data_IF_929708711056
#
_entry.id   IF_929708711056
#
_cell.length_a   1.000
_cell.length_b   1.000
_cell.length_c   1.000
_cell.angle_alpha   90.00
_cell.angle_beta   90.00
_cell.angle_gamma   90.00
#
_symmetry.space_group_name_H-M   'P 1'
#
loop_
_entity.id
_entity.type
_entity.pdbx_description
1 polymer ?
#
# COMPACT_ATOMS: atom_id res chain seq x y z
N UNK A 1 11.91 -9.42 3.67
CA UNK A 1 11.37 -8.53 4.64
C UNK A 1 10.91 -9.38 5.60
N UNK A 2 11.22 -9.57 6.90
CA UNK A 2 10.33 -10.56 8.31
C UNK A 2 9.00 -9.54 8.16
N UNK A 3 8.28 -10.16 9.01
CA UNK A 3 6.82 -9.73 9.15
C UNK A 3 6.88 -8.32 9.97
N UNK A 4 7.87 -8.63 10.99
CA UNK A 4 8.55 -7.36 12.23
C UNK A 4 8.63 -6.14 10.84
N UNK A 5 9.36 -6.16 9.57
CA UNK A 5 9.78 -5.18 8.98
C UNK A 5 8.40 -4.90 8.36
N UNK A 6 7.75 -4.87 7.95
CA UNK A 6 6.12 -4.59 7.60
C UNK A 6 5.13 -4.05 8.75
N UNK A 7 5.20 -4.57 10.27
CA UNK A 7 4.93 -3.84 11.14
C UNK A 7 5.67 -2.51 11.46
N UNK A 8 6.90 -2.14 11.24
CA UNK A 8 7.60 -1.15 11.65
C UNK A 8 7.26 -0.24 10.37
N UNK A 9 7.41 -0.04 9.23
CA UNK A 9 7.24 0.43 8.25
C UNK A 9 5.59 1.16 8.38
N UNK A 10 4.66 0.29 8.51
CA UNK A 10 3.55 0.64 8.77
C UNK A 10 3.33 1.42 9.30
N UNK A 11 3.96 1.36 10.64
CA UNK A 11 3.94 2.30 12.31
C UNK A 11 3.71 3.87 11.84
N UNK A 12 5.52 3.42 11.45
CA UNK A 12 6.45 4.38 10.74
C UNK A 12 5.42 5.31 9.77
N UNK A 13 5.07 5.09 8.61
CA UNK A 13 3.94 5.61 7.73
C UNK A 13 2.86 6.17 8.47
N UNK A 14 1.81 5.51 9.48
CA UNK A 14 1.51 5.89 10.60
C UNK A 14 1.73 7.43 11.76
N UNK A 15 2.81 7.04 11.83
CA UNK A 15 3.23 7.67 12.66
C UNK A 15 3.50 9.45 12.01
N UNK A 16 4.09 9.30 10.62
CA UNK A 16 4.02 10.21 9.71
C UNK A 16 2.98 10.79 9.23
N UNK A 17 2.12 10.42 8.92
CA UNK A 17 0.62 10.75 8.82
C UNK A 17 -0.04 11.51 9.81
N UNK A 18 0.31 11.33 11.31
CA UNK A 18 -0.10 11.91 12.26
C UNK A 18 0.47 13.23 12.68
N UNK A 19 1.70 12.81 12.14
CA UNK A 19 3.21 13.88 13.13
C UNK A 19 2.82 14.95 11.63
N UNK A 20 2.33 14.91 10.82
CA UNK A 20 2.70 15.81 9.56
C UNK A 20 0.82 15.74 9.50
N UNK A 21 0.29 15.81 10.07
CA UNK A 21 -1.33 15.65 9.91
C UNK A 21 -2.11 17.18 9.31
N UNK A 22 -1.14 18.35 10.18
CA UNK A 22 -1.36 19.73 9.51
C UNK A 22 -0.77 20.36 8.89
N UNK A 23 0.02 19.36 7.93
CA UNK A 23 0.69 20.38 6.52
C UNK A 23 -0.57 20.22 5.56
N UNK A 24 -0.80 21.18 4.77
CA UNK A 24 -1.70 21.38 3.82
C UNK A 24 -1.33 20.13 2.81
N UNK A 25 -0.31 19.76 2.61
CA UNK A 25 0.20 18.62 1.48
C UNK A 25 1.09 17.70 1.64
N UNK A 26 0.54 16.72 1.99
CA UNK A 26 1.34 15.05 2.33
C UNK A 26 0.67 14.17 1.51
N UNK A 27 1.83 12.88 1.16
CA UNK A 27 1.23 11.73 0.58
C UNK A 27 0.47 10.84 1.46
N UNK A 28 -0.61 9.84 1.68
CA UNK A 28 -0.61 8.78 2.37
C UNK A 28 0.97 8.16 2.47
N UNK A 29 1.32 8.07 3.79
CA UNK A 29 2.24 7.16 3.80
C UNK A 29 2.29 6.05 4.55
N UNK A 30 1.23 6.01 5.19
CA UNK A 30 1.23 4.89 5.93
C UNK A 30 0.60 3.42 4.38
N UNK A 31 -0.50 3.95 3.65
CA UNK A 31 -0.57 3.73 2.37
C UNK A 31 -0.05 3.56 1.64
N UNK A 32 0.83 4.42 1.46
CA UNK A 32 1.86 4.37 0.42
C UNK A 32 3.17 2.63 0.46
N UNK A 33 3.18 2.88 1.99
CA UNK A 33 4.20 1.99 2.40
C UNK A 33 3.43 0.40 2.59
N UNK A 34 2.57 -0.14 2.62
CA UNK A 34 1.66 -0.55 2.70
C UNK A 34 1.23 -1.38 1.57
N UNK A 35 1.17 -0.30 0.44
CA UNK A 35 0.59 -0.73 -0.59
C UNK A 35 1.98 -1.27 -1.50
N UNK A 36 3.40 -0.47 -0.84
CA UNK A 36 4.72 -0.76 -1.90
C UNK A 36 4.80 -2.16 -1.29
N UNK A 37 4.71 -2.40 -0.18
CA UNK A 37 5.43 -3.96 0.47
C UNK A 37 4.10 -5.04 -0.34
N UNK A 38 3.16 -5.12 -0.88
CA UNK A 38 1.98 -5.52 -1.31
C UNK A 38 2.39 -5.91 -2.17
N UNK A 39 2.80 -4.71 -3.09
CA UNK A 39 2.98 -4.85 -4.89
C UNK A 39 4.23 -5.76 -5.38
N UNK A 40 5.11 -5.42 -3.62
CA UNK A 40 6.59 -5.69 -3.95
C UNK A 40 6.71 -7.99 -3.82
N UNK A 41 5.58 -8.03 -2.89
CA UNK A 41 5.58 -9.51 -2.49
C UNK A 41 4.51 -9.92 -1.85
N UNK A 42 4.02 -10.78 -2.99
CA UNK A 42 2.53 -11.01 -2.52
C UNK A 42 2.29 -12.15 -1.33
N UNK A 43 3.34 -13.10 -0.62
CA UNK A 43 3.84 -13.56 0.57
C UNK A 43 3.32 -12.78 1.67
N UNK A 44 3.27 -11.63 1.72
CA UNK A 44 3.76 -10.56 2.75
C UNK A 44 2.05 -9.88 3.38
N UNK A 45 1.19 -10.10 2.26
CA UNK A 45 -0.51 -9.52 2.44
C UNK A 45 -1.12 -9.89 3.91
N UNK A 46 -0.43 -11.27 4.17
CA UNK A 46 -0.97 -11.74 5.49
C UNK A 46 -0.83 -10.44 6.76
N UNK A 47 0.36 -9.81 6.77
CA UNK A 47 1.14 -8.77 7.61
C UNK A 47 0.17 -7.68 7.53
N UNK A 48 0.18 -7.28 5.75
CA UNK A 48 -0.52 -6.11 5.21
C UNK A 48 -1.92 -5.73 5.33
N UNK A 49 -2.76 -6.91 5.73
CA UNK A 49 -3.97 -6.92 5.83
C UNK A 49 -4.31 -6.46 7.22
N UNK A 50 -4.12 -6.71 8.77
CA UNK A 50 -3.96 -6.21 10.07
C UNK A 50 -3.96 -4.77 9.82
N UNK A 51 -2.48 -4.25 9.39
CA UNK A 51 -2.23 -2.91 9.45
C UNK A 51 -2.86 -1.95 8.57
N UNK A 52 -3.34 -2.60 7.42
CA UNK A 52 -4.35 -1.62 6.51
C UNK A 52 -5.86 -1.64 7.84
N UNK A 53 -6.34 -2.71 8.10
CA UNK A 53 -7.61 -2.35 8.61
C UNK A 53 -6.99 -1.27 10.17
N UNK A 54 -5.75 -1.09 10.71
CA UNK A 54 -5.31 -0.47 11.73
C UNK A 54 -5.69 1.06 11.16
N UNK A 55 -4.74 0.96 10.06
CA UNK A 55 -4.65 2.11 8.90
C UNK A 55 -6.33 2.95 8.77
N UNK A 56 -7.08 2.04 8.36
CA UNK A 56 -8.80 2.41 7.98
C UNK A 56 -9.21 2.74 9.28
N UNK A 57 -9.02 1.92 10.72
CA UNK A 57 -9.84 2.65 11.68
C UNK A 57 -9.14 3.73 12.46
N UNK A 58 -8.26 4.17 12.27
CA UNK A 58 -7.31 5.06 12.65
C UNK A 58 -8.07 6.94 12.00
N UNK A 59 -7.65 6.14 10.07
CA UNK A 59 -8.09 7.41 9.40
C UNK A 59 -8.86 7.60 9.39
N UNK A 60 -10.19 6.66 8.53
CA UNK A 60 -12.00 6.31 7.98
C UNK A 60 -12.26 6.11 9.13
N UNK A 61 -11.90 5.56 10.76
CA UNK A 61 -12.95 4.93 11.61
C UNK A 61 -13.95 3.76 10.94
N UNK A 62 -13.64 3.48 10.18
CA UNK A 62 -14.08 1.95 9.46
C UNK A 62 -12.62 1.40 8.94
N UNK A 63 -13.58 0.04 8.40
CA UNK A 63 -11.89 -1.05 8.11
C UNK A 63 -12.32 -1.35 6.56
N UNK A 64 -13.35 -0.64 6.21
CA UNK A 64 -13.64 -1.23 4.60
C UNK A 64 -13.16 -0.62 3.66
N UNK A 65 -12.05 0.53 3.42
CA UNK A 65 -11.10 1.24 3.21
C UNK A 65 -10.26 0.37 2.36
N UNK A 66 -9.08 0.18 2.88
CA UNK A 66 -8.11 -0.91 2.19
C UNK A 66 -8.28 -2.12 2.29
N UNK A 67 -8.89 -2.59 3.36
CA UNK A 67 -9.08 -4.41 3.89
C UNK A 67 -9.89 -5.12 2.39
N UNK A 68 -10.57 -4.76 1.87
CA UNK A 68 -11.11 -5.66 0.88
C UNK A 68 -10.22 -5.62 -0.21
N UNK A 69 -9.35 -4.36 -0.57
CA UNK A 69 -7.82 -4.48 -1.64
C UNK A 69 -7.19 -5.27 -0.97
N UNK A 70 -6.71 -5.45 0.01
CA UNK A 70 -5.86 -6.24 0.63
C UNK A 70 -5.90 -7.81 0.83
N UNK A 71 -7.04 -8.00 0.49
CA UNK A 71 -7.40 -9.61 0.38
C UNK A 71 -7.55 -9.84 -0.83
N UNK A 72 -8.19 -8.46 -1.96
CA UNK A 72 -8.40 -9.04 -2.93
C UNK A 72 -7.11 -8.93 -3.93
N UNK A 73 -6.21 -7.98 -4.08
CA UNK A 73 -5.08 -7.71 -4.91
C UNK A 73 -4.14 -8.84 -4.52
N UNK A 74 -3.68 -9.64 -3.25
CA UNK A 74 -3.04 -10.87 -3.67
C UNK A 74 -3.32 -11.97 -4.53
N UNK A 75 -4.21 -12.57 -4.25
CA UNK A 75 -5.19 -13.37 -5.50
C UNK A 75 -5.04 -12.65 -6.51
N UNK A 76 -5.42 -11.48 -7.14
CA UNK A 76 -5.54 -10.72 -8.55
C UNK A 76 -4.23 -10.90 -9.11
N UNK A 77 -3.27 -10.68 -8.56
CA UNK A 77 -1.93 -10.63 -8.91
C UNK A 77 -1.54 -11.95 -9.10
N UNK A 78 -1.47 -12.95 -8.64
CA UNK A 78 -1.36 -14.16 -8.41
C UNK A 78 -1.75 -15.25 -9.48
N UNK A 79 -3.01 -14.48 -9.72
CA UNK A 79 -3.78 -15.11 -11.34
C UNK A 79 -3.05 -14.18 -12.51
N UNK A 80 -3.26 -13.29 -12.55
CA UNK A 80 -2.70 -12.53 -13.83
C UNK A 80 -1.39 -13.13 -13.96
N UNK A 81 -0.16 -12.42 -12.69
CA UNK A 81 1.40 -12.94 -13.03
C UNK A 81 1.06 -14.41 -13.66
N UNK A 82 0.72 -15.29 -13.29
CA UNK A 82 0.53 -17.09 -14.03
C UNK A 82 0.22 -16.53 -15.35
N UNK A 83 -0.55 -15.88 -15.94
CA UNK A 83 -0.81 -15.48 -17.21
C UNK A 83 -0.48 -14.70 -18.44
N UNK A 84 0.14 -13.63 -17.51
CA UNK A 84 0.70 -12.24 -18.61
C UNK A 84 2.36 -12.47 -17.65
N UNK A 85 2.75 -13.59 -17.04
CA UNK A 85 4.38 -12.87 -16.37
C UNK A 85 4.04 -11.37 -15.66
N UNK A 86 5.26 -11.07 -14.26
CA UNK A 86 5.27 -10.29 -13.65
C UNK A 86 5.28 -9.02 -14.43
N UNK A 87 4.04 -7.92 -14.40
CA UNK A 87 4.40 -6.86 -15.47
C UNK A 87 4.62 -5.70 -14.48
N UNK A 88 5.53 -4.43 -14.99
CA UNK A 88 5.13 -3.21 -14.98
C UNK A 88 3.69 -2.10 -14.64
N UNK A 89 3.13 -2.41 -15.97
CA UNK A 89 1.38 -2.12 -16.24
C UNK A 89 0.61 -3.03 -14.75
N UNK A 90 0.61 -3.59 -15.12
CA UNK A 90 0.18 -4.37 -14.11
C UNK A 90 0.14 -3.94 -12.75
N UNK A 91 1.20 -3.65 -11.96
CA UNK A 91 1.66 -3.49 -10.69
C UNK A 91 0.86 -2.12 -10.96
N UNK A 92 1.00 -1.05 -11.92
CA UNK A 92 0.28 0.58 -11.39
C UNK A 92 -1.01 0.10 -11.69
N UNK A 93 -1.83 -0.51 -12.67
CA UNK A 93 -3.39 -0.85 -12.16
C UNK A 93 -3.65 -1.41 -10.63
N UNK A 94 -3.18 -2.35 -10.43
CA UNK A 94 -3.62 -2.23 -8.74
C UNK A 94 -3.10 -1.40 -7.49
N UNK A 95 -2.05 -1.00 -7.81
CA UNK A 95 -1.83 0.58 -7.70
C UNK A 95 -3.14 1.65 -6.87
N UNK A 96 -3.71 1.91 -8.51
CA UNK A 96 -4.34 2.57 -8.87
C UNK A 96 -5.93 2.48 -7.97
N UNK A 97 -5.97 0.59 -8.15
CA UNK A 97 -7.55 0.41 -8.51
C UNK A 97 -7.29 0.17 -6.10
N UNK A 98 -6.26 0.06 -6.10
CA UNK A 98 -6.03 0.14 -4.15
C UNK A 98 -5.63 1.56 -3.46
N UNK A 99 -5.88 2.58 -4.25
CA UNK A 99 -6.05 3.56 -3.86
C UNK A 99 -7.36 4.61 -4.02
N UNK A 100 -8.40 3.90 -5.09
CA UNK A 100 -9.39 4.31 -5.68
C UNK A 100 -10.23 4.86 -4.28
N UNK A 101 -10.65 4.13 -3.12
CA UNK A 101 -11.66 4.10 -2.53
C UNK A 101 -10.81 5.24 -1.37
N UNK A 102 -9.81 5.84 -1.34
CA UNK A 102 -8.93 7.26 -0.47
C UNK A 102 -10.16 8.11 -1.05
N UNK A 103 -10.48 8.61 -2.32
CA UNK A 103 -10.59 9.69 -3.29
C UNK A 103 -12.87 9.31 -2.68
N UNK A 104 -12.61 8.23 -1.79
CA UNK A 104 -14.67 8.44 -1.60
C UNK A 104 -14.37 8.96 -0.14
N UNK A 105 -13.24 8.99 0.28
CA UNK A 105 -13.03 9.20 1.42
C UNK A 105 -12.52 10.72 2.06
N UNK A 106 -12.97 11.51 0.68
CA UNK A 106 -12.80 12.96 1.11
C UNK A 106 -10.90 13.53 1.13
N UNK A 107 -9.96 12.78 0.60
CA UNK A 107 -9.13 12.98 1.01
C UNK A 107 -8.94 13.79 -0.92
N UNK A 108 -8.00 14.61 -0.14
CA UNK A 108 -7.74 15.78 -1.13
C UNK A 108 -6.88 14.80 -2.88
N UNK A 109 -6.87 15.27 -3.77
CA UNK A 109 -6.80 15.12 -5.16
C UNK A 109 -5.21 14.81 -5.24
N UNK A 110 -4.69 15.73 -4.58
CA UNK A 110 -3.11 16.13 -4.73
C UNK A 110 -2.37 14.84 -3.58
N UNK A 111 -3.10 14.76 -2.73
CA UNK A 111 -2.64 14.01 -1.91
C UNK A 111 -2.79 12.44 -2.12
N UNK A 112 -3.84 12.03 -2.90
CA UNK A 112 -3.84 10.98 -3.80
C UNK A 112 -3.11 10.89 -4.83
N UNK A 113 -2.66 11.24 -5.46
CA UNK A 113 -1.24 11.83 -6.52
C UNK A 113 -0.17 11.31 -5.82
N UNK A 114 -0.23 12.27 -4.76
CA UNK A 114 1.57 12.45 -4.13
C UNK A 114 1.49 10.37 -3.19
N UNK A 115 0.78 10.03 -2.69
CA UNK A 115 0.22 9.12 -2.09
C UNK A 115 0.67 7.46 -3.42
N UNK A 116 0.08 7.72 -4.97
CA UNK A 116 0.71 7.19 -5.77
C UNK A 116 2.13 7.42 -6.34
N UNK A 117 2.75 8.65 -6.68
CA UNK A 117 3.86 8.66 -6.80
C UNK A 117 4.49 8.36 -5.88
N UNK A 118 4.53 8.19 -3.98
CA UNK A 118 5.31 7.49 -3.50
C UNK A 118 5.29 6.08 -3.41
N UNK A 119 4.21 5.60 -4.00
CA UNK A 119 4.20 3.92 -3.87
C UNK A 119 5.38 3.56 -4.80
N UNK A 120 5.37 4.13 -5.60
CA UNK A 120 6.20 3.32 -6.76
C UNK A 120 7.69 3.41 -6.60
N UNK A 121 8.55 4.33 -5.75
CA UNK A 121 9.79 3.99 -5.40
C UNK A 121 9.63 3.40 -4.36
N UNK A 122 9.07 3.02 -3.33
CA UNK A 122 8.73 2.38 -2.46
C UNK A 122 9.03 0.49 -2.49
N UNK A 123 7.65 0.81 -3.37
CA UNK A 123 7.32 -0.68 -4.50
C UNK A 123 8.84 -1.20 -5.31
N UNK A 124 9.43 -0.25 -6.12
CA UNK A 124 11.06 -0.80 -6.57
C UNK A 124 11.95 -1.07 -5.72
N UNK A 125 11.78 -0.34 -4.56
CA UNK A 125 13.06 -0.51 -3.54
C UNK A 125 13.10 -1.89 -3.08
N UNK A 126 11.78 -2.47 -2.87
CA UNK A 126 11.34 -3.44 -1.51
C UNK A 126 11.44 -4.73 -2.74
N UNK A 127 10.85 -4.64 -4.19
CA UNK A 127 10.80 -5.76 -5.34
C UNK A 127 12.34 -6.09 -5.41
N UNK A 128 13.31 -5.23 -5.42
CA UNK A 128 14.82 -5.48 -5.98
C UNK A 128 15.24 -6.06 -4.31
N UNK A 129 14.83 -5.56 -3.06
CA UNK A 129 16.00 -6.50 -2.05
C UNK A 129 15.20 -7.85 -1.77
N UNK A 130 13.81 -8.02 -2.27
CA UNK A 130 13.07 -9.15 -2.49
C UNK A 130 13.78 -10.02 -3.42
N UNK A 131 14.38 -9.65 -4.69
CA UNK A 131 15.01 -10.24 -5.33
C UNK A 131 15.93 -10.77 -5.45
N UNK A 132 16.60 -9.73 -4.39
CA UNK A 132 18.31 -10.15 -4.38
C UNK A 132 18.22 -10.89 -2.90
N UNK A 133 17.33 -11.56 -2.14
CA UNK A 133 16.90 -12.43 -1.13
C UNK A 133 16.69 -13.81 -1.57
N UNK A 134 15.76 -13.69 -2.74
CA UNK A 134 15.24 -15.00 -3.27
C UNK A 134 16.32 -15.90 -4.21
#
# INVERSE_FOLDING_TARGET
MTALGVLLLAALGMACNLAFAQLVLQPDWALALLLGAMLAHRGVWWWVLPMAMAHDLVMYRSIWGLAPWTLLLPWLMAHLDFRLGPGLPQRMIFMLLALAPVLYFHWSVEAWLLTALAVVPIWHHLADYYAQRA
#
